data_IF_291021367372
#
_entry.id   IF_291021367372
#
_cell.length_a   1.000
_cell.length_b   1.000
_cell.length_c   1.000
_cell.angle_alpha   90.00
_cell.angle_beta   90.00
_cell.angle_gamma   90.00
#
_symmetry.space_group_name_H-M   'P 1'
#
loop_
_entity.id
_entity.type
_entity.pdbx_description
1 polymer ?
#
# COMPACT_ATOMS: atom_id res chain seq x y z
N UNK A 1 1.68 35.97 10.51
CA UNK A 1 1.72 35.03 11.01
C UNK A 1 2.03 33.63 10.05
N UNK A 2 3.14 33.30 10.76
CA UNK A 2 3.75 31.54 10.39
C UNK A 2 2.64 30.60 11.13
N UNK A 3 1.49 30.12 10.37
CA UNK A 3 1.22 28.91 10.63
C UNK A 3 2.02 27.92 11.13
N UNK A 4 2.40 27.27 12.16
CA UNK A 4 2.71 25.95 12.15
C UNK A 4 2.07 25.14 11.15
N UNK A 5 2.30 24.57 10.12
CA UNK A 5 1.71 22.89 9.84
C UNK A 5 2.70 22.14 10.59
N UNK A 6 1.72 22.02 11.46
CA UNK A 6 2.49 20.47 12.56
C UNK A 6 2.20 19.18 11.64
N UNK A 7 2.89 18.34 11.08
CA UNK A 7 2.91 17.53 10.13
C UNK A 7 2.45 16.53 10.30
N UNK A 8 0.77 16.31 10.19
CA UNK A 8 -0.16 14.92 10.53
C UNK A 8 0.31 13.93 9.73
N UNK A 9 1.48 13.77 11.30
CA UNK A 9 1.86 12.19 10.79
C UNK A 9 0.52 11.17 11.53
N UNK A 10 -0.61 10.97 10.56
CA UNK A 10 -0.82 9.79 10.76
C UNK A 10 -0.27 8.39 10.86
N UNK A 11 -0.34 7.70 11.58
CA UNK A 11 0.39 6.28 11.35
C UNK A 11 0.50 5.89 9.74
N UNK A 12 1.79 6.08 8.80
CA UNK A 12 1.68 5.12 7.56
C UNK A 12 2.55 4.33 7.94
N UNK A 13 1.99 2.99 7.80
CA UNK A 13 2.66 1.45 7.34
C UNK A 13 3.71 2.35 6.06
N UNK A 14 5.01 1.98 6.77
CA UNK A 14 6.00 2.52 5.74
C UNK A 14 5.92 2.15 4.46
N UNK A 15 5.86 3.08 3.19
CA UNK A 15 5.18 2.66 1.94
C UNK A 15 6.19 1.40 1.66
N UNK A 16 7.55 1.51 2.04
CA UNK A 16 8.47 0.13 1.88
C UNK A 16 8.68 -0.72 2.36
N UNK A 17 8.04 -2.25 2.40
CA UNK A 17 8.06 -3.23 3.19
C UNK A 17 9.60 -3.37 4.00
N UNK A 18 10.10 -3.80 5.40
CA UNK A 18 10.63 -3.90 5.80
C UNK A 18 11.78 -5.35 5.09
N UNK A 19 12.90 -5.66 5.10
CA UNK A 19 13.08 -7.07 4.57
C UNK A 19 13.18 -8.06 5.85
N UNK A 20 13.74 -9.16 5.45
CA UNK A 20 13.85 -10.23 6.50
C UNK A 20 14.71 -10.16 7.75
N UNK A 21 16.10 -9.70 6.94
CA UNK A 21 17.57 -9.08 7.73
C UNK A 21 16.67 -7.75 8.84
N UNK A 22 16.57 -7.09 8.02
CA UNK A 22 16.15 -5.85 9.18
C UNK A 22 14.71 -6.46 10.19
N UNK A 23 13.85 -6.73 10.20
CA UNK A 23 13.11 -7.66 11.18
C UNK A 23 13.23 -8.16 12.09
N UNK A 24 14.39 -9.21 11.27
CA UNK A 24 14.96 -10.45 12.39
C UNK A 24 16.39 -9.44 13.19
N UNK A 25 16.84 -8.16 12.78
CA UNK A 25 17.88 -7.57 13.62
C UNK A 25 17.12 -6.70 14.10
N UNK A 26 15.91 -6.28 14.40
CA UNK A 26 15.06 -5.37 15.38
C UNK A 26 14.42 -6.14 16.56
N UNK A 27 15.23 -5.92 17.77
CA UNK A 27 14.99 -6.49 18.62
C UNK A 27 13.26 -6.55 19.31
N UNK A 28 12.55 -5.61 18.68
CA UNK A 28 11.29 -5.32 19.15
C UNK A 28 10.48 -7.01 18.32
N UNK A 29 11.30 -7.10 17.19
CA UNK A 29 10.33 -8.81 16.25
C UNK A 29 11.15 -9.79 16.29
N UNK A 30 12.16 -9.37 16.78
CA UNK A 30 13.24 -10.74 16.56
C UNK A 30 12.89 -12.68 17.24
N UNK A 31 11.80 -12.40 18.25
CA UNK A 31 11.29 -13.70 18.42
C UNK A 31 9.77 -13.75 17.13
N UNK A 32 9.07 -13.06 16.71
CA UNK A 32 8.30 -12.76 15.90
C UNK A 32 8.70 -13.49 14.37
N UNK A 33 9.62 -12.95 13.95
CA UNK A 33 10.20 -13.32 12.96
C UNK A 33 9.98 -15.33 13.09
N UNK A 34 10.53 -15.85 13.98
CA UNK A 34 10.66 -17.17 14.54
C UNK A 34 9.40 -17.91 13.97
N UNK A 35 8.71 -17.35 14.13
CA UNK A 35 7.20 -18.05 13.78
C UNK A 35 6.66 -17.68 12.31
N UNK A 36 7.83 -17.10 11.44
CA UNK A 36 6.87 -16.74 10.31
C UNK A 36 7.23 -17.90 9.43
N UNK A 37 6.23 -18.59 8.85
CA UNK A 37 6.15 -19.43 7.64
C UNK A 37 7.15 -19.66 6.66
N UNK A 38 7.36 -20.57 6.13
CA UNK A 38 7.99 -20.84 4.64
C UNK A 38 7.75 -19.47 3.52
N UNK A 39 6.32 -19.41 3.14
CA UNK A 39 5.68 -18.35 2.21
C UNK A 39 6.00 -17.07 2.70
N UNK A 40 5.85 -16.66 4.05
CA UNK A 40 5.40 -15.19 4.58
C UNK A 40 7.53 -14.77 4.46
N UNK A 41 8.49 -15.54 5.01
CA UNK A 41 9.45 -15.62 4.19
C UNK A 41 10.03 -14.85 3.36
N UNK A 42 9.47 -15.71 2.00
CA UNK A 42 9.14 -15.75 0.34
C UNK A 42 9.06 -14.37 0.59
N UNK A 43 7.61 -14.04 0.58
CA UNK A 43 7.13 -12.67 0.67
C UNK A 43 8.06 -11.24 1.00
N UNK A 44 8.28 -11.35 2.43
CA UNK A 44 9.25 -10.61 2.77
C UNK A 44 10.43 -10.30 2.48
N UNK A 45 11.16 -11.24 1.98
CA UNK A 45 12.55 -11.47 1.21
C UNK A 45 12.13 -10.54 -0.17
N UNK A 46 10.71 -10.55 -0.77
CA UNK A 46 10.54 -9.95 -1.97
C UNK A 46 10.50 -8.83 -1.54
N UNK A 47 9.98 -8.02 -1.06
CA UNK A 47 10.28 -6.33 -0.40
C UNK A 47 11.36 -5.74 -0.30
N UNK A 48 12.60 -6.47 -0.68
CA UNK A 48 13.78 -5.74 -1.45
C UNK A 48 14.02 -5.44 -2.69
N UNK A 49 13.56 -6.44 -3.37
CA UNK A 49 13.58 -6.51 -5.00
C UNK A 49 13.05 -4.90 -5.21
N UNK A 50 11.88 -4.43 -4.92
CA UNK A 50 11.24 -3.35 -5.02
C UNK A 50 12.11 -2.21 -4.56
N UNK A 51 13.05 -1.91 -3.45
CA UNK A 51 13.69 -1.18 -3.00
C UNK A 51 14.92 -0.84 -3.87
N UNK A 52 15.66 -1.80 -4.62
CA UNK A 52 16.92 -2.36 -6.06
C UNK A 52 16.31 -2.18 -7.10
N UNK A 53 14.83 -2.54 -7.64
CA UNK A 53 14.87 -2.82 -9.11
C UNK A 53 13.60 -2.02 -9.43
N UNK A 54 12.81 -1.86 -8.40
CA UNK A 54 11.43 -1.59 -8.61
C UNK A 54 10.99 -0.05 -8.62
N UNK A 55 11.94 1.00 -7.88
CA UNK A 55 11.54 2.29 -7.42
C UNK A 55 12.12 3.54 -8.27
N UNK A 56 12.36 2.97 -9.33
CA UNK A 56 12.90 3.83 -10.79
C UNK A 56 12.30 5.21 -10.58
N UNK A 57 10.92 4.66 -11.22
CA UNK A 57 9.63 5.68 -11.32
C UNK A 57 9.70 6.57 -10.39
N UNK A 58 9.90 6.08 -8.98
CA UNK A 58 9.81 7.14 -8.07
C UNK A 58 11.03 7.84 -7.77
N UNK A 59 12.00 7.72 -7.85
CA UNK A 59 12.94 8.51 -8.15
C UNK A 59 13.05 9.65 -9.06
N UNK A 60 12.81 9.10 -10.37
CA UNK A 60 12.38 9.66 -11.44
C UNK A 60 11.31 11.16 -11.33
N UNK A 61 10.05 10.82 -10.91
CA UNK A 61 9.12 11.40 -10.08
C UNK A 61 9.45 12.25 -9.05
N UNK A 62 10.62 12.25 -8.01
CA UNK A 62 10.87 12.82 -6.57
C UNK A 62 11.43 14.07 -7.36
N UNK A 63 12.22 14.17 -8.21
CA UNK A 63 13.04 14.71 -8.42
C UNK A 63 12.96 15.50 -10.29
N UNK A 64 12.17 15.07 -10.84
CA UNK A 64 12.06 15.37 -12.60
C UNK A 64 10.74 15.26 -12.96
N UNK A 65 9.69 15.42 -12.03
CA UNK A 65 8.04 14.99 -12.68
C UNK A 65 7.70 16.17 -13.66
N UNK A 66 8.01 16.89 -14.14
CA UNK A 66 8.00 18.21 -14.83
C UNK A 66 8.61 17.64 -16.25
N UNK A 67 10.26 17.22 -15.88
CA UNK A 67 10.71 16.75 -16.96
C UNK A 67 10.15 15.89 -18.11
N UNK A 68 9.69 14.49 -16.87
CA UNK A 68 9.00 13.32 -17.67
C UNK A 68 7.48 13.86 -18.28
N UNK A 69 6.78 14.63 -17.24
CA UNK A 69 5.24 14.94 -17.87
C UNK A 69 5.64 15.10 -19.79
N UNK A 70 6.48 16.46 -19.66
CA UNK A 70 7.07 17.01 -21.12
C UNK A 70 7.42 15.50 -22.27
N UNK A 71 8.11 15.11 -21.33
CA UNK A 71 8.85 13.44 -22.19
C UNK A 71 7.48 12.78 -23.04
N UNK A 72 6.44 12.63 -21.76
CA UNK A 72 5.43 11.54 -22.09
C UNK A 72 4.24 12.46 -22.94
N UNK A 73 4.68 13.90 -23.53
CA UNK A 73 3.70 14.88 -23.93
C UNK A 73 2.09 14.30 -23.55
N UNK A 74 2.36 14.52 -22.75
CA UNK A 74 1.29 14.70 -21.55
C UNK A 74 0.47 16.03 -21.50
N UNK A 75 -0.60 16.42 -21.92
CA UNK A 75 -1.06 17.95 -22.01
C UNK A 75 -1.10 18.62 -20.69
N UNK A 76 -0.65 19.76 -20.78
CA UNK A 76 -0.34 20.59 -19.64
C UNK A 76 -2.25 21.33 -19.22
N UNK A 77 -2.23 21.69 -18.03
CA UNK A 77 -4.03 22.24 -17.45
C UNK A 77 -3.51 23.44 -18.44
N UNK A 78 -2.53 24.05 -18.79
CA UNK A 78 -2.65 25.50 -19.47
C UNK A 78 -2.30 24.82 -20.94
N UNK A 79 -2.03 23.75 -21.70
CA UNK A 79 -2.19 23.06 -23.30
C UNK A 79 -3.06 21.90 -23.21
N UNK A 80 -5.03 22.37 -23.12
CA UNK A 80 -5.20 20.85 -23.15
C UNK A 80 -5.16 20.11 -24.13
N UNK A 81 -5.87 18.76 -24.29
CA UNK A 81 -5.33 17.75 -25.18
C UNK A 81 -6.03 18.11 -26.75
N UNK A 82 -5.17 18.03 -27.61
CA UNK A 82 -5.86 18.23 -29.23
C UNK A 82 -6.72 16.94 -29.68
N UNK A 83 -7.67 16.90 -29.72
CA UNK A 83 -8.45 15.62 -30.02
C UNK A 83 -7.85 15.06 -31.22
N UNK A 84 -6.51 14.24 -31.08
CA UNK A 84 -6.56 13.32 -31.91
C UNK A 84 -6.85 11.23 -31.59
N UNK A 85 -6.81 11.19 -32.13
CA UNK A 85 -7.34 10.00 -32.32
C UNK A 85 -7.17 8.79 -31.08
N UNK A 86 -7.82 9.11 -30.19
CA UNK A 86 -7.69 8.29 -29.31
C UNK A 86 -9.04 7.18 -29.36
N UNK A 87 -9.76 7.05 -30.12
CA UNK A 87 -10.27 6.10 -30.59
C UNK A 87 -10.39 5.17 -30.49
N UNK A 88 -9.16 4.10 -30.50
CA UNK A 88 -8.97 2.58 -30.40
C UNK A 88 -8.84 2.38 -29.08
N UNK A 89 -7.63 2.51 -28.72
CA UNK A 89 -7.20 2.09 -27.26
C UNK A 89 -8.38 1.86 -26.26
N UNK A 90 -8.84 2.52 -26.30
CA UNK A 90 -10.66 2.63 -25.21
C UNK A 90 -11.30 1.86 -25.10
N UNK A 91 -11.64 1.05 -26.02
CA UNK A 91 -12.81 -0.50 -26.08
C UNK A 91 -12.11 -1.63 -25.05
N UNK A 92 -12.53 -1.71 -24.00
CA UNK A 92 -12.27 -3.02 -23.38
C UNK A 92 -10.77 -2.83 -23.12
N UNK A 93 -9.91 -2.54 -22.50
CA UNK A 93 -9.28 -2.46 -21.89
C UNK A 93 -8.39 -1.48 -20.43
N UNK A 94 -8.36 -2.45 -19.58
CA UNK A 94 -8.65 -1.08 -18.09
C UNK A 94 -7.06 -0.28 -18.34
N UNK A 95 -6.07 -0.69 -18.57
CA UNK A 95 -5.12 -0.01 -18.64
C UNK A 95 -5.26 1.34 -20.23
N UNK A 96 -5.88 0.66 -21.36
CA UNK A 96 -5.88 2.00 -21.98
C UNK A 96 -7.02 3.11 -21.51
N UNK A 97 -7.75 2.74 -20.73
CA UNK A 97 -8.81 3.73 -20.27
C UNK A 97 -7.98 4.42 -19.17
N UNK A 98 -7.43 3.93 -17.96
CA UNK A 98 -6.73 4.28 -16.74
C UNK A 98 -5.14 5.17 -17.81
N UNK A 99 -5.36 4.89 -18.61
CA UNK A 99 -3.90 6.09 -19.46
C UNK A 99 -4.70 7.19 -19.98
N UNK A 100 -5.91 6.55 -20.50
CA UNK A 100 -6.58 8.07 -21.17
C UNK A 100 -6.97 9.07 -20.16
N UNK A 101 -7.59 8.33 -19.16
CA UNK A 101 -8.27 9.53 -17.35
C UNK A 101 -6.67 10.43 -17.79
N UNK A 102 -5.49 9.75 -17.24
CA UNK A 102 -4.22 10.60 -17.01
C UNK A 102 -4.11 11.72 -18.16
N UNK A 103 -4.13 11.33 -19.35
CA UNK A 103 -3.50 11.67 -20.54
C UNK A 103 -4.75 13.32 -20.96
N UNK A 104 -6.18 12.73 -21.13
CA UNK A 104 -7.25 13.48 -20.95
C UNK A 104 -7.63 14.43 -20.25
N UNK A 105 -6.76 14.38 -18.82
CA UNK A 105 -7.16 15.44 -17.97
C UNK A 105 -6.13 15.75 -17.31
N UNK A 106 -4.89 15.46 -18.26
CA UNK A 106 -3.44 16.53 -17.67
C UNK A 106 -2.68 16.18 -16.76
N UNK A 107 -3.60 15.10 -15.58
CA UNK A 107 -2.99 15.36 -14.58
C UNK A 107 -1.59 14.34 -14.16
N UNK A 108 -0.36 13.62 -14.93
CA UNK A 108 0.33 12.97 -14.87
C UNK A 108 1.00 14.14 -13.60
N UNK A 109 1.19 14.87 -14.02
CA UNK A 109 2.16 15.98 -13.40
C UNK A 109 1.84 16.18 -12.08
N UNK A 110 0.28 16.53 -11.90
CA UNK A 110 -0.37 17.20 -10.66
C UNK A 110 -0.22 15.52 -9.35
N UNK A 111 -0.64 14.23 -10.18
CA UNK A 111 0.14 13.07 -9.23
C UNK A 111 0.96 13.00 -9.04
N UNK A 112 1.95 13.33 -9.97
CA UNK A 112 3.39 12.73 -9.21
C UNK A 112 3.94 13.95 -8.67
N UNK A 113 3.69 14.92 -8.31
CA UNK A 113 3.76 16.33 -7.48
C UNK A 113 4.17 15.48 -5.77
N UNK A 114 3.32 14.29 -5.59
CA UNK A 114 3.21 14.08 -4.03
C UNK A 114 4.81 13.24 -3.93
N UNK A 115 4.96 12.46 -4.68
CA UNK A 115 6.65 12.02 -4.46
C UNK A 115 7.76 13.24 -4.66
N UNK A 116 7.33 14.09 -5.31
CA UNK A 116 8.35 15.74 -5.06
C UNK A 116 8.14 16.20 -3.51
N UNK A 117 6.93 16.06 -3.22
CA UNK A 117 6.51 16.75 -1.87
C UNK A 117 7.13 15.26 -0.45
N UNK A 118 7.36 14.58 -1.29
CA UNK A 118 8.31 13.45 0.09
C UNK A 118 8.93 12.64 -0.48
N UNK A 119 9.90 13.45 -0.64
CA UNK A 119 11.47 12.40 -1.14
C UNK A 119 11.91 11.45 -0.14
N UNK A 120 11.22 11.20 0.75
CA UNK A 120 12.00 9.95 1.46
C UNK A 120 10.37 9.29 1.73
N UNK A 121 9.37 9.58 0.70
CA UNK A 121 7.83 8.55 1.48
C UNK A 121 8.17 7.24 1.31
N UNK A 122 9.55 6.62 0.97
CA UNK A 122 9.80 5.38 0.66
C UNK A 122 10.90 4.90 1.77
N UNK A 123 10.34 5.14 3.12
CA UNK A 123 11.50 5.21 3.67
C UNK A 123 10.79 3.51 4.46
N UNK A 124 11.82 2.58 4.72
CA UNK A 124 11.47 1.91 5.81
C UNK A 124 11.11 1.87 7.36
N UNK A 125 11.18 2.66 7.96
CA UNK A 125 11.33 3.39 9.25
C UNK A 125 9.71 3.03 9.70
N UNK A 126 9.84 2.16 11.21
CA UNK A 126 7.92 1.93 11.41
C UNK A 126 8.08 2.69 12.10
N UNK A 127 6.36 4.14 11.54
CA UNK A 127 6.25 4.97 12.36
C UNK A 127 4.89 4.51 13.42
N UNK A 128 4.58 4.79 14.47
CA UNK A 128 3.44 4.49 15.34
C UNK A 128 2.63 5.89 15.06
N UNK A 129 1.12 5.44 14.71
CA UNK A 129 0.15 5.94 14.87
C UNK A 129 -0.11 6.75 15.96
N UNK A 130 -0.11 8.18 16.10
CA UNK A 130 -0.23 9.24 17.00
C UNK A 130 -2.20 8.96 17.80
N UNK A 131 -2.59 8.18 16.84
CA UNK A 131 -4.07 8.24 17.66
C UNK A 131 -4.64 6.34 17.94
N UNK A 132 -5.29 6.39 18.80
CA UNK A 132 -5.51 5.01 19.10
C UNK A 132 -7.15 4.32 18.51
N UNK A 133 -7.16 5.52 17.08
CA UNK A 133 -8.91 4.97 15.92
C UNK A 133 -8.44 3.51 15.67
N UNK A 134 -9.34 2.72 15.59
CA UNK A 134 -9.70 1.39 15.01
C UNK A 134 -8.92 1.44 13.69
N UNK A 135 -8.01 0.60 13.45
CA UNK A 135 -7.55 0.07 12.03
C UNK A 135 -7.53 -1.23 11.81
N UNK A 136 -7.87 -0.73 10.23
CA UNK A 136 -7.90 -2.21 9.81
C UNK A 136 -6.69 -2.27 8.80
N UNK A 137 -6.14 -3.59 8.44
CA UNK A 137 -5.08 -3.97 7.27
C UNK A 137 -5.44 -5.20 6.69
N UNK A 138 -6.01 -5.45 5.33
CA UNK A 138 -5.25 -6.56 4.39
C UNK A 138 -4.22 -6.42 3.66
N UNK A 139 -3.76 -7.50 3.76
CA UNK A 139 -2.95 -7.87 2.55
C UNK A 139 -3.12 -9.01 1.77
N UNK A 140 -2.33 -8.77 0.33
CA UNK A 140 -3.00 -9.28 -1.30
C UNK A 140 -1.88 -9.89 -1.50
N UNK A 141 -1.10 -10.89 -1.97
CA UNK A 141 -0.59 -12.05 -2.24
C UNK A 141 0.36 -11.23 -3.12
N UNK A 142 0.13 -10.81 -4.41
CA UNK A 142 0.78 -9.98 -5.61
C UNK A 142 1.05 -8.59 -4.96
N UNK A 143 0.80 -7.80 -3.64
CA UNK A 143 0.95 -6.56 -3.51
C UNK A 143 2.28 -6.51 -3.64
N UNK A 144 3.08 -4.99 -3.96
CA UNK A 144 4.69 -4.77 -3.71
C UNK A 144 5.12 -4.85 -2.94
N UNK A 145 4.53 -4.89 -1.71
CA UNK A 145 5.20 -4.92 -0.64
C UNK A 145 4.33 -6.15 0.48
N UNK A 146 4.66 -6.72 1.74
CA UNK A 146 4.67 -7.30 2.47
C UNK A 146 4.62 -7.04 3.58
N UNK A 147 3.38 -7.12 4.58
CA UNK A 147 3.97 -6.87 5.55
C UNK A 147 3.33 -7.93 6.78
N UNK A 148 3.66 -8.66 8.10
CA UNK A 148 3.08 -9.22 8.79
C UNK A 148 2.47 -8.53 9.85
N UNK A 149 1.35 -9.19 10.25
CA UNK A 149 0.63 -8.75 11.10
C UNK A 149 1.15 -8.51 12.17
N UNK A 150 2.07 -9.29 12.84
CA UNK A 150 2.92 -8.54 14.11
C UNK A 150 3.28 -6.99 14.10
N UNK A 151 3.55 -7.26 12.50
CA UNK A 151 4.61 -5.66 12.19
C UNK A 151 3.49 -4.54 11.89
N UNK A 152 2.59 -4.55 11.22
CA UNK A 152 1.09 -4.28 11.28
C UNK A 152 0.97 -3.73 12.37
N UNK A 153 0.68 -4.80 13.39
CA UNK A 153 0.20 -4.29 14.59
C UNK A 153 0.74 -3.66 15.39
N UNK A 154 1.87 -3.00 15.45
CA UNK A 154 3.04 -2.17 15.58
C UNK A 154 3.02 -0.49 15.39
N UNK A 155 2.08 -0.34 14.16
CA UNK A 155 2.15 0.89 13.55
C UNK A 155 0.90 1.62 14.07
N UNK A 156 -0.16 0.66 14.80
CA UNK A 156 -1.29 1.22 15.17
C UNK A 156 -2.22 0.56 16.14
N UNK A 157 -3.53 0.87 16.54
CA UNK A 157 -4.41 -0.13 17.08
C UNK A 157 -5.20 -0.80 16.19
N UNK A 158 -4.53 -2.13 15.38
CA UNK A 158 -5.01 -2.45 14.64
C UNK A 158 -6.29 -3.98 15.01
N UNK A 159 -7.54 -3.43 14.84
CA UNK A 159 -8.58 -4.14 15.41
C UNK A 159 -9.07 -5.23 14.40
N UNK A 160 -8.38 -4.90 13.42
CA UNK A 160 -9.06 -5.95 12.29
C UNK A 160 -7.83 -6.38 10.95
N UNK A 161 -7.69 -7.93 11.13
CA UNK A 161 -6.69 -8.00 10.01
C UNK A 161 -6.75 -9.05 9.25
N UNK A 162 -7.16 -8.56 7.76
CA UNK A 162 -7.62 -9.65 6.87
C UNK A 162 -6.60 -10.88 7.03
N UNK A 163 -7.13 -12.10 8.51
CA UNK A 163 -5.94 -13.11 8.41
C UNK A 163 -6.05 -13.30 9.84
N UNK A 164 -6.47 -12.45 10.84
CA UNK A 164 -7.10 -12.56 12.40
C UNK A 164 -8.40 -12.57 12.25
N UNK A 165 -9.18 -13.89 12.37
CA UNK A 165 -10.33 -13.83 12.89
C UNK A 165 -10.03 -13.80 14.54
N UNK A 166 -11.23 -12.97 14.51
CA UNK A 166 -10.94 -12.47 16.55
C UNK A 166 -10.40 -13.38 17.53
N UNK A 167 -9.74 -13.08 18.10
CA UNK A 167 -9.26 -14.03 19.36
C UNK A 167 -9.41 -13.23 20.87
N UNK A 168 -10.82 -13.06 21.03
CA UNK A 168 -11.33 -13.19 22.37
C UNK A 168 -12.24 -14.08 22.65
N UNK A 169 -12.74 -14.67 23.83
CA UNK A 169 -11.69 -16.20 24.03
C UNK A 169 -12.79 -17.40 23.71
N UNK A 170 -12.20 -18.27 22.92
CA UNK A 170 -12.46 -19.66 23.24
C UNK A 170 -11.11 -20.40 23.27
N UNK A 171 -10.58 -19.93 23.86
CA UNK A 171 -9.58 -20.99 24.50
C UNK A 171 -10.16 -22.56 24.73
N UNK A 172 -9.42 -23.31 24.01
CA UNK A 172 -8.90 -25.17 24.56
C UNK A 172 -9.82 -26.07 23.49
N UNK A 173 -9.68 -25.16 21.50
CA UNK A 173 -10.09 -26.59 21.11
C UNK A 173 -9.45 -26.39 19.79
N UNK A 174 -8.38 -25.33 19.23
CA UNK A 174 -8.26 -25.39 17.84
C UNK A 174 -6.29 -25.47 17.97
N UNK A 175 -5.75 -26.62 18.18
CA UNK A 175 -3.94 -25.95 18.26
C UNK A 175 -3.61 -25.91 17.18
N UNK A 176 -4.02 -25.22 15.84
CA UNK A 176 -3.41 -25.06 14.48
C UNK A 176 -4.28 -24.48 13.72
N UNK A 177 -5.06 -22.70 14.03
CA UNK A 177 -5.79 -21.94 13.19
C UNK A 177 -4.49 -20.69 13.12
N UNK A 178 -3.75 -21.02 13.10
CA UNK A 178 -3.01 -19.54 11.83
C UNK A 178 -2.89 -20.07 10.38
N UNK A 179 -4.25 -19.83 9.90
CA UNK A 179 -3.94 -19.59 8.45
C UNK A 179 -4.50 -18.24 7.94
N UNK A 180 -3.14 -17.20 7.86
CA UNK A 180 -3.27 -16.09 7.28
C UNK A 180 -4.27 -16.18 6.16
N UNK A 181 -5.40 -14.96 5.94
CA UNK A 181 -6.11 -15.00 4.66
C UNK A 181 -5.40 -14.01 4.21
N UNK A 182 -4.15 -14.09 3.41
CA UNK A 182 -4.04 -13.12 2.38
C UNK A 182 -4.19 -13.64 1.31
N UNK A 183 -5.34 -12.53 1.27
CA UNK A 183 -6.33 -12.74 -0.46
C UNK A 183 -5.24 -13.85 -1.54
N UNK A 184 -5.85 -14.67 -1.90
CA UNK A 184 -4.68 -15.64 -2.98
C UNK A 184 -4.34 -15.03 -4.11
N UNK A 185 -5.31 -13.91 -4.58
CA UNK A 185 -5.99 -13.35 -5.64
C UNK A 185 -5.88 -11.90 -5.07
N UNK A 186 -5.21 -10.97 -5.85
CA UNK A 186 -5.21 -9.80 -5.53
C UNK A 186 -3.76 -9.13 -5.47
N UNK A 187 -3.30 -7.58 -6.13
CA UNK A 187 -2.16 -7.31 -5.64
C UNK A 187 -2.58 -5.78 -5.38
N UNK A 188 -1.61 -4.91 -5.38
CA UNK A 188 -1.77 -3.55 -5.42
C UNK A 188 -2.87 -2.52 -5.83
N UNK A 189 -3.12 -2.87 -6.61
CA UNK A 189 -4.84 -2.62 -7.24
C UNK A 189 -5.79 -3.47 -6.91
N UNK A 190 -6.22 -3.70 -5.59
CA UNK A 190 -7.18 -4.34 -5.16
C UNK A 190 -8.77 -4.46 -5.11
N UNK A 191 -9.16 -2.97 -5.50
CA UNK A 191 -10.36 -2.65 -5.95
C UNK A 191 -10.63 -3.20 -7.36
N UNK A 192 -9.28 -3.29 -8.31
CA UNK A 192 -9.53 -3.67 -9.68
C UNK A 192 -9.41 -5.06 -9.72
N UNK A 193 -8.34 -5.77 -8.83
CA UNK A 193 -7.96 -7.03 -9.01
C UNK A 193 -8.90 -7.95 -8.62
N UNK A 194 -9.59 -7.80 -7.12
CA UNK A 194 -10.05 -8.52 -5.73
C UNK A 194 -11.00 -7.59 -5.76
N UNK A 195 -12.55 -6.84 -6.10
CA UNK A 195 -13.24 -6.30 -5.49
C UNK A 195 -14.21 -6.53 -5.08
N UNK A 196 -14.70 -8.10 -5.14
CA UNK A 196 -15.14 -8.63 -3.87
C UNK A 196 -14.74 -8.99 -2.86
N UNK A 197 -13.57 -9.14 -2.80
CA UNK A 197 -12.55 -9.64 -1.40
C UNK A 197 -12.25 -7.70 -0.62
N UNK A 198 -12.33 -6.69 -1.50
CA UNK A 198 -11.80 -5.83 -0.49
C UNK A 198 -13.50 -4.77 -0.13
N UNK A 199 -14.50 -5.15 -0.77
CA UNK A 199 -15.74 -4.70 -0.23
C UNK A 199 -15.79 -5.81 0.74
N UNK A 200 -16.04 -7.47 0.75
CA UNK A 200 -16.19 -8.16 1.86
C UNK A 200 -15.51 -7.40 3.22
N UNK A 201 -14.32 -7.48 3.02
CA UNK A 201 -13.40 -6.32 3.76
C UNK A 201 -13.80 -5.54 4.85
N UNK A 202 -14.25 -4.32 3.93
CA UNK A 202 -14.91 -3.03 4.51
C UNK A 202 -16.11 -3.11 4.93
N UNK A 203 -17.15 -4.16 4.35
CA UNK A 203 -18.45 -4.72 5.49
C UNK A 203 -18.08 -4.93 6.78
N UNK A 204 -16.79 -6.09 7.07
CA UNK A 204 -16.46 -6.59 7.90
C UNK A 204 -15.83 -5.64 9.03
N UNK A 205 -14.82 -5.01 8.61
CA UNK A 205 -14.36 -3.78 9.39
C UNK A 205 -15.16 -3.17 9.78
N UNK A 206 -16.25 -2.31 8.75
CA UNK A 206 -17.28 -1.16 9.38
C UNK A 206 -18.07 -1.80 9.91
N UNK A 207 -18.89 -3.40 10.13
CA UNK A 207 -19.60 -3.82 10.66
C UNK A 207 -19.01 -3.51 12.25
N UNK A 208 -18.17 -4.36 12.31
CA UNK A 208 -17.46 -4.33 13.91
C UNK A 208 -17.22 -3.01 14.70
N UNK A 209 -16.69 -1.90 13.38
CA UNK A 209 -16.63 -0.50 14.25
C UNK A 209 -18.15 -0.24 14.85
N UNK A 210 -19.37 -0.16 13.55
CA UNK A 210 -20.39 0.36 14.23
C UNK A 210 -21.12 -0.39 15.63
N UNK A 211 -21.12 -1.77 15.14
CA UNK A 211 -21.52 -2.84 16.14
C UNK A 211 -20.79 -2.82 17.64
N UNK A 212 -19.84 -1.89 18.01
CA UNK A 212 -18.67 -2.12 19.31
C UNK A 212 -19.00 -0.94 20.21
#
# INVERSE_FOLDING_TARGET
MRTHFEHLHNGLIPQLGPSYEQIAADPQFAEDVKNLTAEQKKRINKNADYTTSGNGYFVEHSTRVSLIHNLLGCPSTNDPPQPATIGLALYDNPIGQLVSIYYLTGTFETAGNTYYQNPAGFSTNLLHAKTNVPMGFASYYFDIAYYPPFYVAKVGNLVYNAGKMDLRPVMNHWPNMFTHSDHPRGGHFTGLDNPDALIGYFRKMMGQWYYA
#
